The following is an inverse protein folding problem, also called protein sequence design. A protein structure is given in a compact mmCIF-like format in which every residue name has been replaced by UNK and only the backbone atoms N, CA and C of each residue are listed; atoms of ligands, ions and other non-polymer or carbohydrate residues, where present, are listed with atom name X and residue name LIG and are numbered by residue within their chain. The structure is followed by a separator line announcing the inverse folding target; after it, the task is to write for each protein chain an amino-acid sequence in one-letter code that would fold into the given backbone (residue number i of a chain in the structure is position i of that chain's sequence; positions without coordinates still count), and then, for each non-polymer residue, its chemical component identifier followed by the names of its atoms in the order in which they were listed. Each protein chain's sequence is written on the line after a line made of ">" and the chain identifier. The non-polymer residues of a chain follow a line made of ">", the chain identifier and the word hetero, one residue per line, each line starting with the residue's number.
data_IF_028952769286
#
_entry.id   IF_028952769286
#
_cell.length_a   1.000
_cell.length_b   1.000
_cell.length_c   1.000
_cell.angle_alpha   90.00
_cell.angle_beta   90.00
_cell.angle_gamma   90.00
#
_symmetry.space_group_name_H-M   'P 1'
#
loop_
_entity.id
_entity.type
_entity.pdbx_description
1 polymer ?
#
# COMPACT_ATOMS: atom_id res chain seq x y z
N UNK A 1 -0.26 12.43 9.24
CA UNK A 1 -1.14 12.12 8.79
C UNK A 1 -1.84 11.78 9.80
N UNK A 2 -3.24 12.06 10.05
CA UNK A 2 -4.16 11.21 10.68
C UNK A 2 -3.69 10.03 11.52
N UNK A 3 -4.07 10.13 12.71
CA UNK A 3 -3.40 8.80 13.45
C UNK A 3 -4.39 7.94 13.36
N UNK A 4 -5.70 8.09 12.60
CA UNK A 4 -6.26 6.60 12.61
C UNK A 4 -5.80 5.80 11.01
N UNK A 5 -5.50 7.12 9.99
CA UNK A 5 -4.90 6.52 8.49
C UNK A 5 -3.70 6.07 9.27
N UNK A 6 -2.39 6.20 9.56
CA UNK A 6 -1.43 5.86 10.60
C UNK A 6 -1.62 4.65 11.05
N UNK A 7 -2.53 4.22 11.85
CA UNK A 7 -2.91 2.96 12.33
C UNK A 7 -3.05 1.81 10.92
N UNK A 8 -3.82 2.58 10.61
CA UNK A 8 -4.43 1.77 9.32
C UNK A 8 -3.60 1.30 8.09
N UNK A 9 -2.44 2.00 7.89
CA UNK A 9 -1.10 1.85 6.86
C UNK A 9 -0.35 0.75 8.01
N UNK A 10 0.20 1.11 8.95
CA UNK A 10 0.94 -0.06 9.25
C UNK A 10 0.04 -1.36 9.55
N UNK A 11 -1.19 -1.43 9.65
CA UNK A 11 -2.20 -2.86 9.61
C UNK A 11 -1.92 -3.30 8.28
N UNK A 12 -2.15 -3.05 7.30
CA UNK A 12 -1.86 -3.07 6.13
C UNK A 12 -0.68 -3.26 5.15
N UNK A 13 0.63 -2.71 6.19
CA UNK A 13 1.72 -3.30 6.01
C UNK A 13 1.88 -4.52 6.26
N UNK A 14 1.64 -4.64 7.27
CA UNK A 14 1.93 -6.19 8.07
C UNK A 14 0.98 -6.88 7.10
N UNK A 15 -0.21 -6.92 6.71
CA UNK A 15 -1.19 -7.78 6.02
C UNK A 15 -0.25 -7.68 4.48
N UNK A 16 0.04 -6.46 3.89
CA UNK A 16 0.94 -6.67 2.85
C UNK A 16 2.17 -7.53 2.82
N UNK A 17 3.07 -7.24 3.77
CA UNK A 17 3.95 -8.26 4.18
C UNK A 17 3.39 -9.64 4.11
N UNK A 18 2.38 -9.76 4.48
CA UNK A 18 2.29 -11.48 4.66
C UNK A 18 1.17 -12.08 3.23
N UNK A 19 1.10 -10.77 2.57
CA UNK A 19 0.42 -11.07 1.31
C UNK A 19 1.87 -11.66 -0.11
N UNK A 20 2.31 -10.39 0.11
CA UNK A 20 3.67 -10.03 -0.87
C UNK A 20 4.57 -10.77 -0.36
N UNK A 21 4.62 -11.52 0.84
CA UNK A 21 6.01 -12.19 1.20
C UNK A 21 7.33 -11.91 0.10
N UNK A 22 8.17 -11.89 0.51
CA UNK A 22 9.66 -11.21 0.19
C UNK A 22 9.21 -10.99 -0.91
N UNK A 23 8.76 -9.98 -1.50
CA UNK A 23 8.36 -9.44 -2.59
C UNK A 23 9.52 -8.22 -2.19
N UNK A 24 9.68 -7.49 -0.98
CA UNK A 24 10.84 -6.52 -1.06
C UNK A 24 12.01 -7.26 -1.28
N UNK A 25 12.48 -7.25 -2.35
CA UNK A 25 13.96 -7.53 -2.93
C UNK A 25 14.87 -6.65 -3.92
N UNK A 26 13.57 -5.31 -4.27
CA UNK A 26 14.48 -4.87 -5.47
C UNK A 26 13.28 -3.75 -5.28
N UNK A 27 13.45 -2.06 -5.41
CA UNK A 27 12.88 -1.18 -5.85
C UNK A 27 11.78 -1.12 -6.83
N UNK A 28 12.13 -1.69 -8.19
CA UNK A 28 11.30 -1.89 -9.18
C UNK A 28 10.04 -2.96 -8.86
N UNK A 29 10.43 -4.08 -8.21
CA UNK A 29 9.27 -4.90 -7.44
C UNK A 29 8.26 -3.98 -7.24
N UNK A 30 8.56 -2.90 -5.78
CA UNK A 30 7.91 -2.40 -4.88
C UNK A 30 6.75 -1.23 -5.42
N UNK A 31 7.75 -0.85 -6.58
CA UNK A 31 7.07 0.35 -7.49
C UNK A 31 5.85 -0.43 -8.31
N UNK A 32 6.55 -1.27 -8.48
CA UNK A 32 5.12 -2.33 -9.76
C UNK A 32 3.84 -2.51 -8.65
N UNK A 33 4.26 -3.14 -7.56
CA UNK A 33 3.08 -3.33 -6.62
C UNK A 33 2.44 -2.21 -5.90
N UNK A 34 3.09 -0.85 -5.77
CA UNK A 34 1.88 0.39 -5.41
C UNK A 34 1.64 0.83 -6.72
N UNK A 35 1.75 0.47 -7.67
CA UNK A 35 1.27 0.54 -9.36
C UNK A 35 -0.31 -0.38 -9.39
N UNK A 36 -0.28 -2.02 -9.31
CA UNK A 36 -1.06 -2.38 -9.13
C UNK A 36 -2.13 -1.86 -7.83
N UNK A 37 -2.06 -1.69 -6.55
CA UNK A 37 -2.72 -1.34 -5.65
C UNK A 37 -3.07 0.50 -5.82
N UNK A 38 -2.68 1.05 -6.60
CA UNK A 38 -3.11 2.58 -6.88
C UNK A 38 -4.23 2.14 -8.31
N UNK A 39 -4.07 0.82 -8.89
CA UNK A 39 -5.47 0.49 -9.99
C UNK A 39 -6.32 -0.14 -8.95
N UNK A 40 -6.34 -0.86 -8.07
CA UNK A 40 -7.71 -0.99 -7.07
C UNK A 40 -7.68 0.39 -6.36
N UNK A 41 -7.41 0.98 -5.57
CA UNK A 41 -8.08 2.58 -5.38
C UNK A 41 -8.50 2.87 -6.85
N UNK A 42 -8.32 3.27 -7.72
CA UNK A 42 -9.13 4.03 -8.93
C UNK A 42 -10.40 3.00 -9.02
N UNK A 43 -10.02 1.55 -9.33
CA UNK A 43 -11.40 0.52 -9.01
C UNK A 43 -12.38 1.03 -8.25
N UNK A 44 -12.11 0.88 -7.23
CA UNK A 44 -12.49 1.00 -5.60
C UNK A 44 -13.93 2.33 -5.70
N UNK A 45 -13.16 3.57 -6.24
CA UNK A 45 -13.80 4.91 -6.39
C UNK A 45 -14.31 4.66 -7.67
N UNK A 46 -14.04 3.60 -8.73
CA UNK A 46 -15.36 4.14 -9.89
C UNK A 46 -16.18 3.32 -9.76
N UNK A 47 -16.52 1.98 -8.97
CA UNK A 47 -17.37 1.32 -8.77
C UNK A 47 -18.19 1.26 -7.43
N UNK A 48 -17.57 2.98 -6.99
CA UNK A 48 -18.15 3.21 -5.63
C UNK A 48 -18.14 2.21 -4.39
N UNK A 49 -17.14 1.42 -4.22
CA UNK A 49 -17.23 -0.11 -3.06
C UNK A 49 -17.66 0.15 -1.70
N UNK A 50 -17.75 1.73 -1.84
CA UNK A 50 -17.94 2.21 -0.24
C UNK A 50 -16.55 2.85 0.81
N UNK A 51 -16.72 3.48 1.64
CA UNK A 51 -15.58 4.17 2.16
C UNK A 51 -14.30 3.84 2.94
N UNK A 52 -15.14 2.30 3.33
CA UNK A 52 -14.21 1.87 3.85
C UNK A 52 -13.47 1.02 3.48
N UNK A 53 -13.71 0.58 1.98
CA UNK A 53 -13.17 -0.27 0.89
C UNK A 53 -12.15 0.90 0.42
N UNK A 54 -12.26 1.98 -0.33
CA UNK A 54 -11.38 3.12 -0.92
C UNK A 54 -10.54 3.64 0.46
N UNK A 55 -10.80 3.66 1.81
CA UNK A 55 -9.75 3.73 2.22
C UNK A 55 -8.63 2.78 2.53
N UNK A 56 -9.22 1.56 2.33
CA UNK A 56 -8.02 0.13 2.75
C UNK A 56 -7.07 0.53 1.61
N UNK A 57 -7.81 0.13 0.07
CA UNK A 57 -7.17 0.31 -0.54
C UNK A 57 -5.60 1.65 -1.25
N UNK A 58 -6.08 2.69 -0.05
CA UNK A 58 -5.32 4.00 0.21
C UNK A 58 -4.34 3.56 0.67
N UNK A 59 -4.88 2.91 2.48
CA UNK A 59 -4.04 2.51 3.49
C UNK A 59 -3.02 1.52 2.68
N UNK A 60 -3.09 0.37 1.82
CA UNK A 60 -2.52 -0.46 1.53
C UNK A 60 -1.11 0.53 0.44
N UNK A 61 -1.42 1.31 -0.67
CA UNK A 61 -0.71 1.47 -1.19
C UNK A 61 0.03 2.54 -0.89
N UNK A 62 -0.26 3.62 0.49
CA UNK A 62 0.81 4.21 1.10
C UNK A 62 1.85 3.28 1.91
N UNK A 63 1.22 2.20 2.24
CA UNK A 63 2.72 1.06 3.18
C UNK A 63 3.16 0.17 2.12
N UNK A 64 3.06 0.39 1.03
CA UNK A 64 4.09 -0.19 -0.24
C UNK A 64 4.69 0.77 -0.91
N UNK A 65 4.35 2.82 -0.75
CA UNK A 65 5.09 3.39 -1.16
C UNK A 65 6.19 3.78 0.13
N UNK A 66 5.97 3.53 1.65
CA UNK A 66 6.70 3.88 2.88
C UNK A 66 7.63 2.68 2.64
N UNK A 67 7.49 1.56 2.45
CA UNK A 67 8.54 0.47 2.16
C UNK A 67 9.48 0.66 0.86
N UNK A 68 9.59 1.40 0.12
CA UNK A 68 9.68 1.50 -1.36
C UNK A 68 10.77 2.64 -0.75
N UNK A 69 10.02 3.82 -0.03
CA UNK A 69 10.77 5.10 0.15
C UNK A 69 11.77 4.01 1.22
N UNK A 70 11.99 3.47 1.74
CA UNK A 70 12.79 3.05 3.37
C UNK A 70 13.82 2.48 2.35
N UNK A 71 13.59 0.96 1.51
CA UNK A 71 14.49 0.56 0.54
C UNK A 71 15.55 1.29 -0.15
N UNK A 72 14.99 2.50 -0.69
CA UNK A 72 16.02 3.33 -1.67
C UNK A 72 16.76 4.49 -0.66
N UNK A 73 16.02 4.51 0.89
CA UNK A 73 16.86 5.41 1.72
C UNK A 73 18.14 4.44 2.41
N UNK A 74 18.09 3.66 2.48
CA UNK A 74 18.58 2.46 3.09
C UNK A 74 19.67 1.74 2.69
N UNK A 75 20.00 2.45 1.26
CA UNK A 75 21.05 1.95 0.18
C UNK A 75 22.20 2.87 0.11
#
# INVERSE_FOLDING_TARGET
>A
MDRNLIRKVVQEEVRGTARWGNVDKSPSLLLIAATEELGEVAHAINHVEGRDRIVQEIAETIGILSRLHDMVTEK
#
